data_IF_705702660089
#
_entry.id   IF_705702660089
#
_cell.length_a   1.000
_cell.length_b   1.000
_cell.length_c   1.000
_cell.angle_alpha   90.00
_cell.angle_beta   90.00
_cell.angle_gamma   90.00
#
_symmetry.space_group_name_H-M   'P 1'
#
loop_
_entity.id
_entity.type
_entity.pdbx_description
1 polymer ?
#
# COMPACT_ATOMS: atom_id res chain seq x y z
N UNK A 1 32.33 -12.01 -11.35
CA UNK A 1 30.93 -11.19 -11.29
C UNK A 1 30.38 -11.26 -9.59
N UNK A 2 30.40 -10.61 -8.64
CA UNK A 2 29.97 -10.38 -7.92
C UNK A 2 28.33 -9.79 -8.46
N UNK A 3 27.75 -10.72 -7.94
CA UNK A 3 26.03 -10.81 -8.28
C UNK A 3 25.82 -9.17 -6.96
N UNK A 4 25.35 -8.14 -7.65
CA UNK A 4 25.10 -7.08 -7.29
C UNK A 4 23.98 -7.30 -5.92
N UNK A 5 23.82 -7.45 -4.75
CA UNK A 5 22.85 -7.86 -3.58
C UNK A 5 21.16 -7.27 -4.12
N UNK A 6 20.78 -8.29 -4.49
CA UNK A 6 19.39 -7.58 -4.70
C UNK A 6 19.04 -6.83 -3.17
N UNK A 7 17.96 -5.83 -4.16
CA UNK A 7 17.20 -5.10 -2.49
C UNK A 7 16.43 -5.81 -1.83
N UNK A 8 15.99 -6.16 -1.14
CA UNK A 8 14.55 -6.50 -0.19
C UNK A 8 13.91 -5.84 0.45
N UNK A 9 12.41 -6.65 0.14
CA UNK A 9 11.32 -5.66 1.08
C UNK A 9 10.49 -6.70 1.70
N UNK A 10 10.31 -6.35 2.87
CA UNK A 10 8.78 -7.39 3.33
C UNK A 10 7.88 -6.24 3.72
N UNK A 11 6.55 -7.34 4.01
CA UNK A 11 5.24 -5.84 3.83
C UNK A 11 4.53 -7.46 4.33
N UNK A 12 3.33 -6.23 5.01
CA UNK A 12 2.43 -6.88 5.84
C UNK A 12 1.21 -5.86 5.85
N UNK A 13 0.12 -6.24 6.05
CA UNK A 13 -1.22 -5.37 5.82
C UNK A 13 -2.46 -5.94 5.31
N UNK A 14 -3.26 -5.13 5.10
CA UNK A 14 -4.77 -6.16 4.89
C UNK A 14 -4.96 -6.24 2.76
N UNK A 15 -4.73 -7.05 2.52
CA UNK A 15 -4.98 -7.58 1.80
C UNK A 15 -6.28 -7.82 1.23
N UNK A 16 -6.77 -7.26 -0.23
CA UNK A 16 -8.04 -7.72 -0.69
C UNK A 16 -7.80 -8.36 -2.41
N UNK A 17 -8.85 -8.79 -2.81
CA UNK A 17 -8.98 -9.07 -4.29
C UNK A 17 -9.79 -8.12 -4.37
N UNK A 18 -9.08 -6.81 -5.40
CA UNK A 18 -10.26 -5.88 -6.23
C UNK A 18 -10.67 -6.37 -7.45
N UNK A 19 -11.67 -6.19 -7.46
CA UNK A 19 -12.55 -6.46 -8.53
C UNK A 19 -13.38 -4.83 -9.11
N UNK A 20 -13.14 -4.05 -10.04
CA UNK A 20 -13.23 -3.24 -10.50
C UNK A 20 -14.25 -3.38 -12.03
N UNK A 21 -15.37 -2.78 -11.31
CA UNK A 21 -16.18 -2.78 -12.56
C UNK A 21 -16.95 -1.36 -12.85
N UNK A 22 -17.40 -1.41 -14.43
CA UNK A 22 -17.67 0.08 -15.29
C UNK A 22 -19.23 -0.88 -15.32
N UNK A 23 -20.26 0.26 -14.81
CA UNK A 23 -21.80 0.90 -15.17
C UNK A 23 -21.41 1.48 -16.54
N UNK A 24 -22.21 0.24 -17.56
CA UNK A 24 -22.48 1.03 -18.55
C UNK A 24 -24.28 1.07 -18.39
N UNK A 25 -24.74 1.98 -19.46
CA UNK A 25 -25.86 2.59 -19.75
C UNK A 25 -26.68 2.27 -21.21
N UNK A 26 -27.21 1.45 -21.09
CA UNK A 26 -27.54 0.86 -23.00
C UNK A 26 -28.21 1.52 -23.11
N UNK A 27 -29.59 2.26 -22.37
CA UNK A 27 -30.78 3.24 -22.79
C UNK A 27 -30.39 4.71 -22.66
N UNK A 28 -28.77 4.71 -22.50
CA UNK A 28 -28.41 6.03 -22.35
C UNK A 28 -28.75 6.70 -20.57
N UNK A 29 -28.13 7.55 -20.55
CA UNK A 29 -27.98 7.67 -18.88
C UNK A 29 -28.99 9.41 -19.09
N UNK A 30 -30.06 9.11 -17.64
CA UNK A 30 -31.29 10.33 -17.33
C UNK A 30 -30.76 11.29 -16.63
N UNK A 31 -30.29 11.98 -16.15
CA UNK A 31 -29.89 12.78 -14.97
C UNK A 31 -31.42 12.58 -13.89
N UNK A 32 -31.23 12.46 -12.70
CA UNK A 32 -32.12 12.43 -11.57
C UNK A 32 -33.22 11.50 -11.98
N UNK A 33 -32.79 10.58 -12.52
CA UNK A 33 -33.84 9.78 -13.22
C UNK A 33 -33.55 7.73 -12.31
N UNK A 34 -33.82 7.44 -12.48
CA UNK A 34 -33.62 5.91 -11.92
C UNK A 34 -33.56 4.89 -13.17
N UNK A 35 -32.50 4.68 -13.87
CA UNK A 35 -31.41 4.51 -15.12
C UNK A 35 -31.31 3.10 -15.06
N UNK A 36 -31.31 2.28 -15.83
CA UNK A 36 -30.99 1.00 -16.09
C UNK A 36 -29.47 0.81 -16.20
N UNK A 37 -28.74 -0.23 -15.49
CA UNK A 37 -27.38 -0.18 -16.05
C UNK A 37 -26.72 -2.19 -16.36
N UNK A 38 -25.85 -2.19 -16.71
CA UNK A 38 -25.06 -3.48 -16.92
C UNK A 38 -23.75 -3.30 -15.88
N UNK A 39 -23.53 -4.42 -14.89
CA UNK A 39 -22.54 -3.91 -14.49
C UNK A 39 -21.17 -5.16 -15.58
N UNK A 40 -20.03 -4.51 -15.81
CA UNK A 40 -18.95 -5.19 -16.62
C UNK A 40 -17.47 -5.06 -15.78
N UNK A 41 -17.15 -6.39 -15.40
CA UNK A 41 -15.85 -6.81 -14.57
C UNK A 41 -14.87 -6.15 -15.90
N UNK A 42 -14.30 -5.12 -15.28
CA UNK A 42 -12.96 -4.90 -15.87
C UNK A 42 -11.36 -5.57 -15.81
N UNK A 43 -11.37 -5.49 -14.40
CA UNK A 43 -10.06 -5.98 -13.58
C UNK A 43 -10.59 -6.48 -12.19
N UNK A 44 -9.81 -7.78 -11.95
CA UNK A 44 -9.99 -8.47 -11.14
C UNK A 44 -8.25 -9.32 -10.38
N UNK A 45 -7.60 -8.74 -9.26
CA UNK A 45 -6.25 -8.72 -9.11
C UNK A 45 -6.31 -8.35 -7.63
N UNK A 46 -5.03 -9.14 -6.82
CA UNK A 46 -5.10 -8.38 -5.54
C UNK A 46 -4.44 -7.19 -5.46
N UNK A 47 -5.02 -6.76 -4.32
CA UNK A 47 -5.14 -5.07 -4.45
C UNK A 47 -4.88 -4.63 -2.79
N UNK A 48 -5.21 -3.56 -2.37
CA UNK A 48 -4.80 -3.41 -1.11
C UNK A 48 -3.73 -2.32 -1.34
N UNK A 49 -3.39 -1.31 -0.20
CA UNK A 49 -1.92 -0.60 -0.06
C UNK A 49 -0.76 -1.59 -0.21
N UNK A 50 -0.83 -2.58 0.80
CA UNK A 50 0.44 -3.63 0.71
C UNK A 50 0.51 -4.75 -0.15
N UNK A 51 -0.59 -5.06 -0.59
CA UNK A 51 -0.77 -5.83 -1.78
C UNK A 51 -0.16 -5.28 -3.50
N UNK A 52 -0.37 -3.53 -3.35
CA UNK A 52 -0.22 -3.18 -4.23
C UNK A 52 1.17 -2.42 -4.78
N UNK A 53 1.61 -2.04 -3.03
CA UNK A 53 3.20 -1.81 -2.81
C UNK A 53 4.11 -2.82 -3.44
N UNK A 54 3.51 -3.82 -2.26
CA UNK A 54 4.43 -5.30 -2.79
C UNK A 54 4.58 -5.87 -4.31
N UNK A 55 3.47 -5.65 -5.02
CA UNK A 55 3.75 -6.55 -6.29
C UNK A 55 4.55 -5.27 -6.68
N UNK A 56 3.94 -4.12 -7.13
CA UNK A 56 5.36 -2.63 -7.63
C UNK A 56 6.49 -3.08 -7.18
N UNK A 57 6.72 -3.22 -5.94
CA UNK A 57 8.28 -3.34 -6.15
C UNK A 57 8.48 -4.78 -6.26
N UNK A 58 7.78 -5.80 -6.31
CA UNK A 58 8.11 -6.90 -7.09
C UNK A 58 8.24 -6.85 -8.27
N UNK A 59 7.31 -6.31 -9.17
CA UNK A 59 7.65 -5.35 -10.73
C UNK A 59 9.38 -4.36 -11.08
N UNK A 60 9.41 -4.04 -10.13
CA UNK A 60 10.71 -3.44 -10.23
C UNK A 60 11.96 -3.90 -10.13
N UNK A 61 11.79 -5.56 -9.05
CA UNK A 61 12.94 -6.58 -9.21
C UNK A 61 13.58 -6.98 -8.18
N UNK A 62 12.88 -5.93 -7.30
CA UNK A 62 12.89 -6.41 -5.72
C UNK A 62 12.82 -7.82 -5.06
N UNK A 63 13.71 -8.45 -4.55
CA UNK A 63 12.73 -9.54 -3.67
C UNK A 63 11.72 -9.09 -2.62
N UNK A 64 10.56 -9.11 -2.87
CA UNK A 64 9.77 -8.37 -2.42
C UNK A 64 8.98 -9.58 -1.55
N UNK A 65 8.80 -9.56 -0.25
CA UNK A 65 7.99 -10.87 0.69
C UNK A 65 6.94 -10.61 1.39
N UNK A 66 5.78 -10.67 0.29
CA UNK A 66 4.21 -10.34 1.39
C UNK A 66 4.16 -11.46 2.47
N UNK A 67 3.76 -10.64 3.72
CA UNK A 67 3.57 -11.98 4.55
C UNK A 67 1.98 -11.38 5.01
N UNK A 68 1.13 -12.38 4.72
CA UNK A 68 -0.32 -13.23 4.27
C UNK A 68 -0.35 -14.29 4.86
N UNK A 69 -1.91 -14.85 5.23
CA UNK A 69 -2.37 -15.66 5.43
C UNK A 69 -3.92 -15.62 4.99
N UNK A 70 -3.90 -15.96 3.68
CA UNK A 70 -5.07 -16.31 2.89
C UNK A 70 -6.39 -17.73 3.03
N UNK A 71 -7.19 -17.86 3.04
CA UNK A 71 -8.07 -19.18 2.80
C UNK A 71 -7.52 -19.56 2.07
N UNK A 72 -7.98 -20.94 1.71
CA UNK A 72 -8.00 -22.10 0.08
C UNK A 72 -9.14 -22.10 -1.02
N UNK A 73 -9.59 -20.74 -0.58
CA UNK A 73 -10.78 -20.47 -1.34
C UNK A 73 -10.27 -19.85 -2.80
N UNK A 74 -11.45 -20.20 -3.96
CA UNK A 74 -10.68 -19.25 -5.26
C UNK A 74 -10.34 -18.08 -5.03
N UNK A 75 -10.50 -17.18 -4.62
CA UNK A 75 -10.36 -15.84 -4.52
C UNK A 75 -8.92 -15.66 -3.70
N UNK A 76 -8.46 -16.45 -2.53
CA UNK A 76 -7.55 -16.84 -1.42
C UNK A 76 -6.62 -17.60 -2.68
N UNK A 77 -6.37 -18.27 -3.12
CA UNK A 77 -5.19 -18.57 -4.25
C UNK A 77 -5.59 -17.80 -5.03
N UNK A 78 -6.18 -16.88 -5.75
CA UNK A 78 -5.75 -15.98 -7.44
C UNK A 78 -4.86 -14.79 -6.66
N UNK A 79 -4.82 -14.48 -5.33
CA UNK A 79 -4.23 -13.44 -4.73
C UNK A 79 -3.08 -13.79 -4.69
N UNK A 80 -2.46 -15.29 -4.22
CA UNK A 80 -1.09 -15.61 -4.01
C UNK A 80 -1.09 -15.79 -5.46
N UNK A 81 -1.92 -16.06 -6.57
CA UNK A 81 -0.93 -16.37 -7.74
C UNK A 81 -0.47 -14.96 -8.58
N UNK A 82 -1.47 -13.81 -8.36
CA UNK A 82 -1.56 -12.45 -8.73
C UNK A 82 -0.04 -11.92 -7.89
N UNK A 83 0.08 -12.14 -6.50
CA UNK A 83 1.07 -11.56 -6.04
C UNK A 83 2.31 -12.54 -6.81
N UNK A 84 3.03 -13.91 -7.38
CA UNK A 84 3.64 -14.55 -8.02
C UNK A 84 4.02 -13.41 -9.40
N UNK A 85 2.53 -13.17 -9.70
CA UNK A 85 2.84 -12.89 -11.68
C UNK A 85 3.32 -11.97 -11.39
N UNK A 86 3.08 -10.93 -10.38
CA UNK A 86 4.00 -9.49 -10.15
C UNK A 86 5.01 -9.42 -9.35
N UNK A 87 5.61 -10.96 -9.55
CA UNK A 87 7.21 -10.31 -8.92
C UNK A 87 7.91 -10.53 -7.52
N UNK A 88 6.30 -10.92 -7.04
CA UNK A 88 6.52 -11.34 -5.62
C UNK A 88 6.96 -12.60 -5.18
N UNK A 89 7.89 -12.22 -4.13
CA UNK A 89 8.36 -13.93 -3.50
C UNK A 89 7.56 -14.20 -2.51
N UNK A 90 6.35 -15.51 -2.55
CA UNK A 90 5.55 -15.74 -1.68
C UNK A 90 5.59 -16.75 -0.35
N UNK A 91 7.17 -16.62 -0.33
CA UNK A 91 7.62 -17.66 0.89
C UNK A 91 7.02 -17.21 2.30
N UNK A 92 5.92 -16.64 2.19
CA UNK A 92 5.72 -16.24 3.82
C UNK A 92 4.22 -15.65 3.33
N UNK A 93 3.63 -16.53 2.25
CA UNK A 93 2.03 -16.24 2.39
C UNK A 93 1.89 -17.66 2.37
N UNK A 94 0.35 -18.21 2.87
CA UNK A 94 0.11 -19.32 2.85
C UNK A 94 -1.57 -19.58 2.69
N UNK A 95 -2.13 -20.26 2.36
CA UNK A 95 -3.64 -20.50 2.04
C UNK A 95 -3.75 -21.43 2.97
N UNK A 96 -5.04 -21.64 3.86
CA UNK A 96 -5.14 -22.29 4.72
C UNK A 96 -6.73 -22.07 4.87
N UNK A 97 -7.87 -23.09 5.24
CA UNK A 97 -8.90 -22.75 5.95
C UNK A 97 -9.46 -21.98 7.19
N UNK A 98 -8.45 -21.64 7.64
CA UNK A 98 -8.48 -20.81 8.96
C UNK A 98 -8.02 -19.44 8.40
N UNK A 99 -7.49 -19.19 7.50
CA UNK A 99 -7.13 -17.72 6.29
C UNK A 99 -7.91 -17.01 6.83
N UNK A 100 -8.06 -16.11 5.71
CA UNK A 100 -8.85 -14.92 5.79
C UNK A 100 -8.69 -13.95 3.98
N UNK A 101 -9.12 -14.33 3.37
CA UNK A 101 -10.19 -13.55 2.11
C UNK A 101 -10.69 -11.85 2.24
N UNK A 102 -10.09 -10.80 1.77
CA UNK A 102 -11.11 -9.95 1.91
C UNK A 102 -11.83 -9.16 0.08
N UNK A 103 -12.72 -9.21 -0.09
CA UNK A 103 -13.31 -9.10 -1.51
C UNK A 103 -13.23 -7.33 -1.82
N UNK A 104 -12.90 -6.44 -2.36
CA UNK A 104 -13.23 -5.37 -2.31
C UNK A 104 -13.85 -5.22 -4.11
N UNK A 105 -14.87 -4.67 -4.16
CA UNK A 105 -15.54 -4.06 -5.59
C UNK A 105 -15.40 -3.07 -5.82
N UNK A 106 -14.93 -2.28 -6.50
CA UNK A 106 -14.86 -0.96 -6.77
C UNK A 106 -15.62 -0.73 -8.18
N UNK A 107 -16.43 -0.19 -8.13
CA UNK A 107 -17.95 0.59 -9.15
C UNK A 107 -17.89 1.78 -9.85
N UNK A 108 -17.03 1.58 -10.92
CA UNK A 108 -17.11 3.46 -11.53
C UNK A 108 -18.77 3.27 -11.87
N UNK A 109 -19.31 3.97 -12.02
CA UNK A 109 -20.40 4.61 -11.75
C UNK A 109 -21.04 6.73 -12.32
N UNK A 110 -22.06 6.58 -12.85
CA UNK A 110 -22.62 8.21 -12.98
C UNK A 110 -23.20 8.12 -11.58
N UNK A 111 -23.02 9.24 -10.80
CA UNK A 111 -24.17 10.11 -9.80
C UNK A 111 -25.52 10.57 -10.56
N UNK A 112 -26.15 10.95 -9.79
CA UNK A 112 -27.55 11.07 -10.50
C UNK A 112 -27.45 12.79 -11.36
N UNK A 113 -26.72 13.72 -11.33
CA UNK A 113 -25.59 14.21 -12.51
C UNK A 113 -24.76 13.96 -13.41
N UNK A 114 -24.93 12.89 -13.24
CA UNK A 114 -24.03 12.17 -14.75
C UNK A 114 -22.57 12.33 -14.32
N UNK A 115 -22.12 12.83 -12.91
CA UNK A 115 -20.53 13.40 -12.77
C UNK A 115 -20.14 11.81 -12.50
N UNK A 116 -18.83 10.93 -13.39
CA UNK A 116 -18.05 10.04 -12.76
C UNK A 116 -18.08 10.18 -11.12
N UNK A 117 -18.68 8.81 -10.83
CA UNK A 117 -18.01 8.63 -9.19
C UNK A 117 -17.97 7.17 -8.95
N UNK A 118 -16.88 6.82 -8.08
CA UNK A 118 -16.40 5.74 -7.11
C UNK A 118 -17.44 5.40 -6.03
N UNK A 119 -17.41 3.95 -6.39
CA UNK A 119 -17.99 3.67 -5.16
C UNK A 119 -17.99 1.99 -4.78
N UNK A 120 -17.35 2.35 -3.07
CA UNK A 120 -16.36 0.96 -2.80
C UNK A 120 -17.32 -0.06 -2.00
N UNK A 121 -17.32 -1.27 -2.28
CA UNK A 121 -18.22 -2.15 -1.16
C UNK A 121 -17.49 -3.20 -0.78
N UNK A 122 -17.11 -3.91 0.41
CA UNK A 122 -16.07 -4.36 0.90
C UNK A 122 -16.93 -5.79 1.30
N UNK A 123 -16.92 -6.54 0.90
CA UNK A 123 -17.21 -8.26 1.40
C UNK A 123 -16.24 -8.85 2.04
N UNK A 124 -16.12 -10.15 2.42
CA UNK A 124 -15.58 -11.36 3.05
C UNK A 124 -15.92 -12.66 1.68
N UNK A 125 -15.28 -13.40 1.38
CA UNK A 125 -15.42 -14.49 0.80
C UNK A 125 -16.46 -14.97 1.78
N UNK A 126 -16.89 -16.22 1.40
CA UNK A 126 -18.01 -16.90 2.24
C UNK A 126 -17.20 -18.08 2.72
N UNK A 127 -17.60 -17.82 3.98
CA UNK A 127 -16.62 -19.02 4.81
C UNK A 127 -14.97 -18.30 5.90
N UNK A 128 -14.57 -17.17 5.17
CA UNK A 128 -13.74 -16.63 5.67
C UNK A 128 -14.25 -16.07 6.89
N UNK A 129 -13.37 -16.21 8.08
CA UNK A 129 -13.35 -15.59 9.10
C UNK A 129 -12.94 -14.01 9.13
N UNK A 130 -13.37 -12.76 10.18
CA UNK A 130 -12.76 -11.59 9.68
C UNK A 130 -11.03 -11.68 9.37
N UNK A 131 -10.53 -11.50 8.48
CA UNK A 131 -9.06 -11.79 8.52
C UNK A 131 -7.98 -10.64 8.72
N UNK A 132 -8.78 -9.59 9.57
CA UNK A 132 -8.07 -8.58 10.31
C UNK A 132 -6.98 -9.49 11.27
N UNK A 133 -5.60 -9.34 11.15
CA UNK A 133 -4.78 -9.63 12.38
C UNK A 133 -4.41 -11.25 12.35
N UNK A 134 -5.12 -12.24 11.09
CA UNK A 134 -4.79 -13.14 11.39
C UNK A 134 -2.94 -14.15 11.11
N UNK A 135 -2.25 -12.94 9.83
CA UNK A 135 -1.18 -13.34 10.20
C UNK A 135 -0.32 -13.43 11.14
N UNK A 136 -0.48 -13.12 12.23
CA UNK A 136 0.35 -12.76 13.38
C UNK A 136 -0.78 -12.72 14.86
N UNK A 137 -0.48 -13.64 15.57
CA UNK A 137 -1.26 -13.61 17.08
C UNK A 137 0.11 -13.12 18.35
N UNK A 138 0.06 -12.14 19.02
CA UNK A 138 1.04 -11.46 19.80
C UNK A 138 0.67 -12.66 21.14
N UNK A 139 -0.40 -12.92 21.60
CA UNK A 139 -0.85 -13.66 22.88
C UNK A 139 -1.79 -14.67 23.16
N UNK A 140 -1.08 -15.36 23.66
CA UNK A 140 -1.59 -16.82 23.91
C UNK A 140 -0.93 -18.04 23.61
N UNK A 141 -1.49 -19.50 23.65
CA UNK A 141 -1.19 -20.29 23.09
C UNK A 141 -0.35 -20.52 21.78
N UNK A 142 -1.42 -19.50 20.56
CA UNK A 142 -0.93 -19.80 19.67
C UNK A 142 -0.15 -18.49 19.01
N UNK A 143 0.74 -17.81 19.99
CA UNK A 143 1.45 -16.67 19.62
C UNK A 143 2.60 -17.21 18.64
N UNK A 144 2.01 -16.43 17.28
CA UNK A 144 2.69 -16.78 15.86
C UNK A 144 3.76 -15.57 15.66
N UNK A 145 3.62 -14.79 16.24
CA UNK A 145 4.59 -13.72 15.83
C UNK A 145 5.84 -14.11 16.35
N UNK A 146 6.06 -14.35 17.51
CA UNK A 146 7.43 -15.05 18.06
C UNK A 146 8.47 -16.02 17.48
N UNK A 147 7.17 -17.23 17.03
CA UNK A 147 7.37 -18.48 15.84
C UNK A 147 8.08 -17.64 14.77
N UNK A 148 7.63 -16.75 14.08
CA UNK A 148 7.78 -16.14 13.01
C UNK A 148 9.08 -15.22 12.74
N UNK A 149 9.38 -14.43 14.17
CA UNK A 149 10.55 -14.09 14.13
C UNK A 149 12.17 -14.90 14.14
N UNK A 150 11.67 -16.28 14.96
CA UNK A 150 12.65 -17.06 15.35
C UNK A 150 12.91 -18.28 14.00
N UNK A 151 12.08 -17.88 13.13
CA UNK A 151 12.55 -18.55 11.64
C UNK A 151 12.71 -17.54 10.36
N UNK A 152 13.53 -16.44 11.16
CA UNK A 152 13.54 -15.33 10.11
C UNK A 152 15.38 -15.90 10.32
N UNK A 153 15.48 -16.34 8.46
CA UNK A 153 17.05 -16.34 8.38
C UNK A 153 17.83 -15.19 7.25
N UNK A 154 17.20 -14.03 7.25
CA UNK A 154 17.89 -12.41 6.50
C UNK A 154 16.89 -11.89 7.44
N UNK A 155 17.37 -10.21 7.25
CA UNK A 155 16.78 -9.07 7.08
C UNK A 155 16.69 -8.54 6.34
N UNK A 156 15.45 -8.02 5.73
CA UNK A 156 14.98 -7.09 4.85
C UNK A 156 15.45 -5.83 4.47
N UNK A 157 16.27 -4.75 3.58
CA UNK A 157 16.51 -4.21 3.50
C UNK A 157 15.19 -3.13 4.00
N UNK A 158 14.44 -3.07 3.69
CA UNK A 158 12.73 -2.43 4.24
C UNK A 158 11.66 -3.38 4.69
N UNK A 159 10.74 -2.66 5.60
CA UNK A 159 9.88 -3.05 6.28
C UNK A 159 8.40 -2.22 6.41
N UNK A 160 7.75 -2.60 5.41
CA UNK A 160 6.62 -2.17 5.17
C UNK A 160 5.49 -2.88 5.89
N UNK A 161 4.11 -1.74 6.46
CA UNK A 161 3.48 -2.09 6.99
C UNK A 161 2.39 -0.60 7.03
N UNK A 162 1.06 -0.89 7.05
CA UNK A 162 0.35 -0.61 7.16
C UNK A 162 -1.00 -0.68 8.80
N UNK A 163 -1.70 -0.23 8.96
CA UNK A 163 -2.67 -0.33 10.34
C UNK A 163 -2.24 -0.01 11.46
N UNK A 164 -2.97 -0.14 12.53
CA UNK A 164 -2.13 -0.19 13.68
C UNK A 164 -2.25 -1.20 14.83
N UNK A 165 -2.31 -2.49 13.67
CA UNK A 165 -2.25 -3.54 14.57
C UNK A 165 -0.90 -4.06 15.26
N UNK A 166 -1.24 -4.31 16.41
CA UNK A 166 0.36 -4.44 17.06
C UNK A 166 1.32 -5.42 17.31
N UNK A 167 0.72 -6.37 16.17
CA UNK A 167 1.47 -7.64 16.05
C UNK A 167 2.93 -6.90 14.94
N UNK A 168 1.76 -6.42 14.40
CA UNK A 168 2.37 -5.93 12.73
C UNK A 168 3.75 -4.93 13.01
N UNK A 169 3.18 -3.80 14.24
CA UNK A 169 4.11 -2.68 14.54
C UNK A 169 5.08 -3.32 15.28
N UNK A 170 4.97 -4.37 16.60
CA UNK A 170 6.02 -5.02 17.21
C UNK A 170 7.57 -5.32 16.63
N UNK A 171 6.40 -6.18 15.28
CA UNK A 171 7.56 -6.81 13.91
C UNK A 171 8.52 -5.83 13.62
N UNK A 172 7.59 -4.34 13.18
CA UNK A 172 8.60 -3.01 12.60
C UNK A 172 9.35 -2.91 13.86
N UNK A 173 9.20 -2.75 14.83
CA UNK A 173 9.86 -2.46 15.94
C UNK A 173 11.26 -3.24 16.19
N UNK A 174 10.97 -4.71 16.35
CA UNK A 174 11.78 -5.64 16.16
C UNK A 174 12.91 -5.62 15.00
N UNK A 175 12.24 -5.29 13.34
CA UNK A 175 12.99 -4.86 12.59
C UNK A 175 13.76 -4.01 12.47
N UNK A 176 13.61 -2.72 12.99
CA UNK A 176 14.15 -1.46 12.96
C UNK A 176 15.21 -1.44 14.34
N UNK A 177 15.41 -2.28 15.17
CA UNK A 177 16.01 -2.55 16.01
C UNK A 177 17.54 -3.89 15.72
N UNK A 178 17.03 -4.41 14.27
CA UNK A 178 18.12 -5.20 13.15
C UNK A 178 18.41 -3.96 12.27
N UNK A 179 18.51 -2.68 12.18
CA UNK A 179 18.65 -1.68 11.03
C UNK A 179 18.14 -2.02 9.91
N UNK A 180 16.84 -2.15 10.01
CA UNK A 180 15.79 -2.31 8.79
C UNK A 180 14.77 -0.91 8.94
N UNK A 181 15.17 -0.48 7.92
CA UNK A 181 14.52 0.57 7.62
C UNK A 181 13.42 0.37 7.46
N UNK A 182 11.93 0.92 8.38
CA UNK A 182 10.45 0.85 8.98
C UNK A 182 10.10 1.59 8.18
N UNK A 183 9.15 1.80 7.09
CA UNK A 183 7.89 2.30 6.79
C UNK A 183 6.51 2.08 7.21
N UNK A 184 6.41 3.22 7.52
CA UNK A 184 4.53 2.94 7.73
C UNK A 184 3.75 4.10 6.86
N UNK A 185 2.71 3.43 6.94
CA UNK A 185 1.78 4.26 5.74
C UNK A 185 0.35 4.10 6.48
N UNK A 186 -0.16 5.50 6.80
CA UNK A 186 -1.72 5.83 7.36
C UNK A 186 -2.63 5.76 6.25
N UNK A 187 -3.62 5.03 6.29
CA UNK A 187 -4.11 4.84 5.00
C UNK A 187 -6.17 5.81 5.63
N UNK A 188 -6.36 5.56 6.58
CA UNK A 188 -7.33 6.53 7.54
C UNK A 188 -6.83 6.33 8.90
N UNK A 189 -7.08 7.96 9.00
CA UNK A 189 -6.88 7.85 10.49
C UNK A 189 -8.13 8.58 11.50
N UNK A 190 -8.50 7.53 12.38
CA UNK A 190 -9.65 8.05 13.17
C UNK A 190 -9.02 8.31 14.81
N UNK A 191 -9.66 9.46 14.85
CA UNK A 191 -9.24 10.55 16.03
C UNK A 191 -9.64 9.51 16.94
N UNK A 192 -10.67 8.97 17.44
CA UNK A 192 -10.49 7.73 18.33
C UNK A 192 -9.60 6.93 18.39
N UNK A 193 -8.68 6.77 17.76
CA UNK A 193 -7.96 5.45 17.85
C UNK A 193 -6.66 6.42 17.38
N UNK A 194 -6.14 7.34 17.63
CA UNK A 194 -5.00 8.41 17.53
C UNK A 194 -4.27 7.55 18.11
N UNK A 195 -4.12 7.25 19.45
CA UNK A 195 -3.21 7.03 20.07
C UNK A 195 -2.13 5.99 19.85
N UNK A 196 -2.96 4.92 19.00
CA UNK A 196 -2.25 3.75 18.16
C UNK A 196 -1.64 3.75 17.24
N UNK A 197 -2.51 5.20 16.66
CA UNK A 197 -1.16 5.78 14.97
C UNK A 197 -0.46 6.17 15.94
N UNK A 198 -0.02 7.11 16.49
CA UNK A 198 0.82 7.74 16.92
C UNK A 198 2.14 6.54 17.23
N UNK A 199 1.96 5.74 17.88
CA UNK A 199 2.37 4.82 18.58
C UNK A 199 3.16 4.10 17.81
N UNK A 200 2.59 3.55 16.55
CA UNK A 200 2.90 2.97 14.98
C UNK A 200 3.85 3.94 13.95
N UNK A 201 3.74 5.31 14.24
CA UNK A 201 4.48 6.26 13.41
C UNK A 201 5.78 6.44 14.29
N UNK A 202 5.67 6.89 16.05
CA UNK A 202 6.92 6.76 16.74
C UNK A 202 8.11 5.72 16.43
N UNK A 203 7.58 4.42 16.40
CA UNK A 203 8.49 3.25 15.88
C UNK A 203 8.79 3.07 14.76
N UNK A 204 8.51 3.72 13.71
CA UNK A 204 8.74 3.56 12.49
C UNK A 204 9.86 5.02 11.89
N UNK A 205 10.96 4.46 10.88
CA UNK A 205 11.43 5.99 10.21
C UNK A 205 11.17 6.63 9.65
N UNK A 206 10.23 6.15 8.58
CA UNK A 206 9.68 6.98 7.62
C UNK A 206 7.81 7.07 7.87
N UNK A 207 7.57 8.00 7.88
CA UNK A 207 5.65 7.66 8.20
C UNK A 207 5.31 8.41 6.91
N UNK A 208 3.92 7.62 6.37
CA UNK A 208 2.90 8.43 4.95
C UNK A 208 1.48 8.61 5.23
N UNK A 209 0.93 9.65 4.58
CA UNK A 209 -0.16 9.53 4.77
C UNK A 209 -1.01 10.80 3.75
N UNK A 210 -2.01 10.84 3.35
CA UNK A 210 -2.37 11.46 2.34
C UNK A 210 -3.45 12.72 3.36
N UNK A 211 -3.32 13.97 2.55
CA UNK A 211 -4.64 14.76 3.07
C UNK A 211 -5.91 14.69 3.68
N UNK A 212 -6.21 13.84 2.80
CA UNK A 212 -7.60 13.43 2.84
C UNK A 212 -7.87 12.14 4.08
N UNK A 213 -6.67 11.57 4.12
CA UNK A 213 -6.44 10.55 5.34
C UNK A 213 -6.28 11.51 6.90
N UNK A 214 -5.55 12.12 6.67
CA UNK A 214 -5.40 12.87 7.69
C UNK A 214 -5.14 14.67 7.92
N UNK A 215 -6.11 14.89 8.56
CA UNK A 215 -6.32 16.92 8.65
C UNK A 215 -5.64 17.28 9.45
N UNK A 216 -5.78 17.44 11.01
CA UNK A 216 -4.90 17.23 11.63
C UNK A 216 -3.36 17.49 11.93
N UNK A 217 -1.98 18.17 11.77
CA UNK A 217 -1.18 17.60 11.69
C UNK A 217 -0.52 17.95 13.00
N UNK A 218 -0.84 18.15 14.07
CA UNK A 218 -0.39 18.82 15.28
C UNK A 218 0.34 18.08 15.49
N UNK A 219 0.48 16.98 15.70
CA UNK A 219 1.11 15.69 16.10
C UNK A 219 2.63 15.36 15.47
N UNK A 220 2.63 16.36 14.23
CA UNK A 220 3.96 15.89 13.22
C UNK A 220 5.30 16.59 14.56
N UNK A 221 5.08 17.20 15.35
CA UNK A 221 5.95 17.83 16.14
C UNK A 221 6.69 16.58 17.51
N UNK A 222 5.89 16.09 17.49
CA UNK A 222 6.64 14.68 18.22
C UNK A 222 7.08 13.75 17.54
N UNK A 223 7.41 13.84 16.10
CA UNK A 223 8.23 12.90 15.35
C UNK A 223 9.23 13.62 14.53
N UNK A 224 10.11 14.51 15.06
CA UNK A 224 11.33 14.89 15.06
C UNK A 224 12.60 14.27 14.49
N UNK A 225 12.39 12.90 14.65
CA UNK A 225 13.51 12.54 14.20
C UNK A 225 12.79 11.42 13.08
N UNK A 226 11.80 11.81 12.60
CA UNK A 226 11.26 10.77 11.41
C UNK A 226 11.73 11.46 10.28
N UNK A 227 11.47 11.18 8.94
CA UNK A 227 10.69 10.96 8.15
C UNK A 227 9.13 11.26 7.65
N UNK A 228 8.20 12.70 7.56
CA UNK A 228 6.90 12.33 7.67
C UNK A 228 6.88 12.88 6.17
N UNK A 229 6.03 11.97 5.36
CA UNK A 229 5.32 12.54 4.08
C UNK A 229 4.37 12.24 4.13
N UNK A 230 3.28 13.82 3.28
CA UNK A 230 2.14 13.63 2.99
C UNK A 230 1.93 14.15 1.48
N UNK A 231 0.89 13.14 0.86
CA UNK A 231 0.37 13.36 -0.29
C UNK A 231 -0.54 14.03 -0.31
N UNK A 232 -0.69 15.20 -1.85
CA UNK A 232 -1.64 16.43 -1.83
C UNK A 232 -2.42 16.45 -2.77
N UNK A 233 -2.35 15.18 -3.14
CA UNK A 233 -3.48 14.82 -4.88
C UNK A 233 -2.86 15.67 -6.35
N UNK A 234 -3.22 16.12 -6.23
CA UNK A 234 -2.86 17.05 -7.86
C UNK A 234 -1.95 18.35 -7.13
N UNK A 235 -1.81 18.53 -5.83
CA UNK A 235 -1.56 19.99 -5.37
C UNK A 235 0.30 18.93 -5.50
N UNK A 236 0.87 18.00 -5.31
CA UNK A 236 2.14 17.34 -5.05
C UNK A 236 2.01 16.92 -3.95
N UNK A 237 3.47 16.80 -3.09
CA UNK A 237 3.85 16.42 -1.79
C UNK A 237 4.00 17.02 -1.15
N UNK A 238 4.65 16.89 0.18
CA UNK A 238 5.38 17.31 0.95
C UNK A 238 5.90 16.66 1.89
N UNK A 239 7.34 16.58 2.56
CA UNK A 239 7.50 16.12 3.18
C UNK A 239 8.22 17.26 4.51
N UNK A 240 8.98 16.37 5.52
CA UNK A 240 9.41 16.99 7.08
C UNK A 240 10.51 15.72 7.37
N UNK A 241 11.62 16.13 7.00
CA UNK A 241 12.61 15.52 7.50
C UNK A 241 13.47 16.01 8.82
N UNK A 242 13.39 14.89 9.90
CA UNK A 242 14.26 15.28 11.03
C UNK A 242 13.41 16.38 11.71
N UNK A 243 12.16 16.68 11.69
CA UNK A 243 11.90 18.10 12.32
C UNK A 243 12.10 19.34 12.10
N UNK A 244 12.98 19.05 10.42
CA UNK A 244 13.38 20.60 10.18
C UNK A 244 12.58 21.63 9.37
N UNK A 245 11.23 21.13 8.97
CA UNK A 245 10.20 22.29 8.73
C UNK A 245 9.50 21.51 7.55
N UNK A 246 8.75 21.67 6.50
CA UNK A 246 7.80 21.58 5.33
C UNK A 246 8.56 21.77 4.40
N UNK A 247 9.01 21.00 3.68
CA UNK A 247 9.43 21.15 2.01
C UNK A 247 7.98 20.73 1.44
N UNK A 248 7.93 21.58 0.04
CA UNK A 248 6.02 21.12 -0.62
C UNK A 248 7.65 21.26 -1.86
N UNK A 249 7.37 20.20 -2.79
CA UNK A 249 7.29 19.53 -3.95
C UNK A 249 5.93 19.64 -4.88
N UNK A 250 6.45 20.29 -5.95
CA UNK A 250 5.26 20.54 -7.55
C UNK A 250 4.47 19.32 -7.49
N UNK A 251 3.10 19.58 -8.40
CA UNK A 251 3.22 18.22 -8.91
C UNK A 251 3.58 17.89 -10.09
N UNK A 252 3.66 16.50 -10.56
CA UNK A 252 3.27 16.02 -11.86
C UNK A 252 2.46 16.47 -12.70
N UNK A 253 2.52 17.23 -13.50
CA UNK A 253 0.84 17.30 -14.41
C UNK A 253 0.48 15.99 -14.97
N UNK A 254 -0.67 15.78 -15.43
CA UNK A 254 -1.02 14.64 -16.35
C UNK A 254 -2.24 15.15 -16.94
N UNK A 255 -2.55 15.39 -18.23
CA UNK A 255 -3.75 16.03 -19.12
C UNK A 255 -4.67 14.54 -19.31
N UNK A 256 -3.88 13.26 -19.21
CA UNK A 256 -4.26 12.05 -19.58
C UNK A 256 -5.10 11.29 -18.52
N UNK A 257 -5.53 11.92 -17.56
CA UNK A 257 -6.00 11.25 -16.08
C UNK A 257 -7.16 10.50 -16.23
N UNK A 258 -7.17 8.99 -15.93
CA UNK A 258 -8.47 7.78 -16.24
C UNK A 258 -8.55 7.66 -14.89
N UNK A 259 -7.59 7.26 -14.27
CA UNK A 259 -8.08 6.64 -12.79
C UNK A 259 -6.92 6.89 -11.77
N UNK A 260 -7.45 7.88 -10.76
CA UNK A 260 -6.23 7.75 -9.43
C UNK A 260 -6.16 7.18 -9.01
N UNK A 261 -6.74 5.52 -8.83
CA UNK A 261 -6.82 4.40 -7.98
C UNK A 261 -5.51 3.67 -7.76
N UNK A 262 -4.86 3.95 -6.74
CA UNK A 262 -3.21 3.42 -6.74
C UNK A 262 -2.23 4.79 -6.87
N UNK A 263 -2.32 6.02 -7.02
CA UNK A 263 -1.72 6.55 -6.96
C UNK A 263 -0.74 6.90 -5.63
N UNK A 264 -1.28 6.86 -4.31
CA UNK A 264 -0.69 6.79 -3.47
C UNK A 264 0.48 4.95 -3.42
N UNK A 265 -0.15 4.23 -3.60
CA UNK A 265 0.76 2.74 -3.79
C UNK A 265 1.40 3.02 -4.57
N UNK A 266 1.71 3.73 -5.82
CA UNK A 266 2.82 3.76 -6.35
C UNK A 266 3.59 4.68 -5.96
N UNK A 267 3.49 6.21 -5.45
CA UNK A 267 4.30 6.90 -4.80
C UNK A 267 4.68 6.34 -3.92
N UNK A 268 4.51 5.53 -2.84
CA UNK A 268 5.10 4.55 -2.23
C UNK A 268 5.98 3.27 -2.60
N UNK A 269 5.97 2.69 -3.26
CA UNK A 269 6.43 1.74 -3.80
C UNK A 269 7.96 2.65 -4.86
N UNK A 270 7.60 3.55 -5.73
CA UNK A 270 8.06 4.15 -6.17
C UNK A 270 9.70 5.12 -5.55
N UNK A 271 9.19 5.62 -4.52
CA UNK A 271 10.08 6.00 -3.84
C UNK A 271 10.86 5.47 -2.90
N UNK A 272 10.23 4.35 -2.74
CA UNK A 272 11.24 2.99 -1.68
C UNK A 272 12.69 2.85 -2.96
N UNK A 273 11.86 2.54 -4.52
CA UNK A 273 12.73 1.96 -5.23
C UNK A 273 13.85 2.88 -5.80
N UNK A 274 13.53 4.33 -5.87
CA UNK A 274 14.27 5.44 -5.73
C UNK A 274 15.18 5.21 -5.14
N UNK A 275 14.91 5.74 -3.56
CA UNK A 275 15.94 5.17 -2.35
C UNK A 275 16.82 4.17 -2.95
N UNK A 276 16.56 2.68 -3.17
CA UNK A 276 16.82 1.54 -3.39
C UNK A 276 18.05 2.04 -4.43
N UNK A 277 18.16 2.66 -5.89
CA UNK A 277 18.50 2.79 -6.97
C UNK A 277 20.32 3.54 -6.45
N UNK A 278 19.83 4.43 -5.38
CA UNK A 278 20.53 5.51 -4.63
C UNK A 278 21.47 5.00 -3.44
N UNK A 279 21.26 3.77 -3.24
CA UNK A 279 21.77 3.07 -2.07
C UNK A 279 21.80 3.38 -0.50
N UNK A 280 20.43 4.52 -0.80
CA UNK A 280 19.50 4.79 0.35
C UNK A 280 18.47 4.28 1.44
N UNK A 281 19.14 2.96 1.38
CA UNK A 281 18.21 2.11 2.45
C UNK A 281 18.11 2.21 4.08
N UNK A 282 19.05 2.87 4.34
CA UNK A 282 19.01 3.31 5.95
C UNK A 282 18.40 4.42 6.19
N UNK A 283 17.77 4.65 7.27
CA UNK A 283 17.23 6.03 7.76
C UNK A 283 18.65 7.08 8.08
N UNK A 284 19.56 6.97 8.03
CA UNK A 284 20.56 7.62 8.21
C UNK A 284 21.20 8.09 7.11
N UNK A 285 20.94 7.39 6.35
CA UNK A 285 21.34 8.15 4.19
C UNK A 285 20.28 8.81 3.75
N UNK A 286 19.38 8.92 4.47
CA UNK A 286 18.32 10.15 4.16
C UNK A 286 18.80 11.79 3.96
N UNK A 287 18.69 12.47 3.26
CA UNK A 287 19.12 14.02 3.08
C UNK A 287 17.97 14.39 2.42
N UNK A 288 17.95 16.21 2.49
CA UNK A 288 16.96 16.44 1.91
C UNK A 288 16.40 16.21 0.46
N UNK A 289 18.21 16.29 -0.32
CA UNK A 289 18.29 16.22 -1.43
C UNK A 289 17.65 14.94 -1.93
N UNK A 290 18.02 13.96 -1.14
CA UNK A 290 17.93 12.15 -1.83
C UNK A 290 16.64 12.08 -1.60
N UNK A 291 15.66 12.61 -0.69
CA UNK A 291 14.50 12.65 -0.17
C UNK A 291 13.13 13.24 -1.48
N UNK A 292 13.67 14.88 -1.56
CA UNK A 292 13.12 15.66 -2.64
C UNK A 292 13.16 14.78 -3.86
N UNK A 293 14.49 14.23 -4.37
CA UNK A 293 14.82 13.28 -5.93
C UNK A 293 13.88 12.04 -6.01
N UNK A 294 13.34 12.02 -5.24
CA UNK A 294 13.26 10.43 -4.97
C UNK A 294 11.68 10.40 -4.93
N UNK A 295 11.28 11.28 -4.29
CA UNK A 295 10.04 11.99 -4.35
C UNK A 295 9.12 12.46 -5.63
N UNK A 296 10.32 13.28 -6.51
CA UNK A 296 9.92 13.42 -7.89
C UNK A 296 9.71 12.69 -8.94
N UNK A 297 10.62 11.49 -8.47
CA UNK A 297 10.77 10.18 -9.40
C UNK A 297 9.17 9.47 -9.18
N UNK A 298 8.62 9.43 -7.62
CA UNK A 298 7.84 8.90 -7.23
C UNK A 298 6.60 9.13 -8.00
N UNK A 299 6.57 10.79 -8.38
CA UNK A 299 5.06 11.28 -8.63
C UNK A 299 5.07 11.11 -10.21
N UNK A 300 6.40 10.94 -11.15
CA UNK A 300 6.28 10.78 -11.80
C UNK A 300 5.85 9.34 -12.74
N UNK A 301 5.53 8.66 -11.70
CA UNK A 301 5.41 7.19 -11.47
C UNK A 301 3.90 7.13 -11.58
N UNK A 302 3.03 7.91 -10.29
CA UNK A 302 1.87 7.92 -9.48
C UNK A 302 1.10 8.45 -10.88
N UNK A 303 1.76 9.85 -11.25
CA UNK A 303 1.02 10.80 -12.52
C UNK A 303 1.23 9.40 -13.45
N UNK A 304 1.85 8.69 -13.86
CA UNK A 304 2.10 8.04 -15.56
C UNK A 304 0.82 6.60 -14.89
N UNK A 305 0.54 6.06 -13.98
CA UNK A 305 -0.37 5.15 -13.73
C UNK A 305 -1.54 5.52 -13.75
N UNK A 306 -1.50 7.10 -13.84
CA UNK A 306 -3.04 7.74 -13.60
C UNK A 306 -3.74 7.73 -14.89
N UNK A 307 -2.83 7.36 -15.90
CA UNK A 307 -3.85 7.54 -16.97
C UNK A 307 -4.27 5.81 -17.85
N UNK A 308 -4.07 4.79 -16.65
CA UNK A 308 -4.45 3.70 -17.23
C UNK A 308 -5.69 3.41 -15.76
N UNK A 309 -6.46 2.77 -15.98
CA UNK A 309 -7.75 1.94 -14.81
C UNK A 309 -6.68 1.31 -14.16
N UNK A 310 -7.24 1.37 -12.74
CA UNK A 310 -6.39 0.54 -11.93
C UNK A 310 -5.30 0.88 -11.39
N UNK A 311 -4.65 0.32 -10.16
CA UNK A 311 -3.60 0.18 -9.95
C UNK A 311 -2.31 -0.35 -10.67
N UNK A 312 -2.10 -1.27 -11.66
CA UNK A 312 -1.35 -1.94 -12.01
C UNK A 312 -1.37 -1.52 -13.72
N UNK A 313 -1.82 -0.91 -13.64
CA UNK A 313 -2.01 -0.40 -15.38
C UNK A 313 -0.82 0.06 -15.83
N UNK A 314 0.14 0.53 -15.75
CA UNK A 314 1.27 0.56 -16.07
C UNK A 314 2.15 -0.84 -16.22
N UNK A 315 2.00 -1.57 -15.21
CA UNK A 315 2.80 -3.22 -15.62
C UNK A 315 2.24 -3.83 -16.44
N UNK A 316 0.49 -4.11 -16.23
CA UNK A 316 0.17 -4.45 -17.43
C UNK A 316 -0.17 -4.11 -19.06
N UNK A 317 0.30 -2.89 -19.24
CA UNK A 317 0.50 -2.17 -20.56
C UNK A 317 1.97 -2.17 -20.98
N UNK A 318 2.88 -2.84 -20.13
CA UNK A 318 4.82 -3.27 -20.84
C UNK A 318 5.08 -4.86 -20.66
N UNK A 319 3.64 -5.66 -20.34
CA UNK A 319 3.49 -7.15 -20.51
C UNK A 319 3.35 -7.32 -21.56
#
# INVERSE_FOLDING_TARGET
MNKEKKLSIMGVGSYNLDTIVKREYPEGFVPGKRNKFVEKVMIEEIGSNPGNVMCILGWFGWDSYPIALFDDSEEGMKMTSDMKRFGCNTRFVSNTPEGGTNLLKVTHALDDYGKPVRKFSKRHAPGSGFPRDKAFTVRGKDATLPKFIAGLDFFPDVYFYESTTAAWRDLGKWMRSKGVMVYYEVQRMYMKEFPKYLKCMKESDIVKFSDEAVEDLGFVDELKDKLVIQTLGAKGVRFNLRGAGWVTLPPVVNDNVVDTEGCGDWTTASFINALGKRGAVKFADLTFEIVSDCLMEAQEYASRNASFLGTKGIITANT
#
